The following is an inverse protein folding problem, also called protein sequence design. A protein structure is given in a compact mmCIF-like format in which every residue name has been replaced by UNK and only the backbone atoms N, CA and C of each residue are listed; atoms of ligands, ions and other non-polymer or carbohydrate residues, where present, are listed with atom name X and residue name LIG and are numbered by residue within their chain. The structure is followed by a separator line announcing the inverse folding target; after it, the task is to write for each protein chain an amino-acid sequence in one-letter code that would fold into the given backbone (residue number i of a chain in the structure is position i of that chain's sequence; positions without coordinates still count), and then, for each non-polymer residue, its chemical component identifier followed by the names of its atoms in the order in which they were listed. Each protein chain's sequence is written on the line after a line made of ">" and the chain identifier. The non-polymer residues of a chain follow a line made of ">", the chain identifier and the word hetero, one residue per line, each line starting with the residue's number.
data_IF_742555813367
#
_entry.id   IF_742555813367
#
_cell.length_a   1.000
_cell.length_b   1.000
_cell.length_c   1.000
_cell.angle_alpha   90.00
_cell.angle_beta   90.00
_cell.angle_gamma   90.00
#
_symmetry.space_group_name_H-M   'P 1'
#
loop_
_entity.id
_entity.type
_entity.pdbx_description
1 polymer ?
#
# COMPACT_ATOMS: atom_id res chain seq x y z
N UNK A 1 -33.10 -7.81 8.86
CA UNK A 1 -31.64 -8.07 7.86
C UNK A 1 -30.83 -6.55 7.89
N UNK A 2 -30.28 -6.20 9.15
CA UNK A 2 -29.66 -5.11 9.20
C UNK A 2 -28.00 -4.86 8.74
N UNK A 3 -27.84 -3.97 7.32
CA UNK A 3 -26.41 -3.78 7.20
C UNK A 3 -25.28 -3.66 8.22
N UNK A 4 -24.67 -4.45 8.02
CA UNK A 4 -23.05 -4.63 9.22
C UNK A 4 -22.23 -3.61 8.38
N UNK A 5 -21.70 -2.48 8.64
CA UNK A 5 -20.95 -1.47 8.86
C UNK A 5 -21.12 0.17 9.76
N UNK A 6 -21.48 0.08 10.90
CA UNK A 6 -21.38 0.99 11.28
C UNK A 6 -20.21 1.42 11.98
N UNK A 7 -19.04 2.37 11.54
CA UNK A 7 -18.09 2.78 11.88
C UNK A 7 -18.07 3.47 13.29
N UNK A 8 -16.80 3.49 13.99
CA UNK A 8 -17.30 3.82 15.62
C UNK A 8 -16.67 5.23 15.21
N UNK A 9 -17.74 6.16 15.23
CA UNK A 9 -17.92 7.55 15.13
C UNK A 9 -17.85 8.35 13.75
N UNK A 10 -18.54 7.61 13.00
CA UNK A 10 -18.85 8.33 11.51
C UNK A 10 -17.57 8.62 10.45
N UNK A 11 -15.77 8.10 10.99
CA UNK A 11 -15.02 7.64 10.61
C UNK A 11 -14.53 6.80 10.15
N UNK A 12 -14.30 7.22 8.69
CA UNK A 12 -14.10 5.85 7.31
C UNK A 12 -12.69 5.32 7.53
N UNK A 13 -12.53 3.86 7.43
CA UNK A 13 -10.99 3.04 7.67
C UNK A 13 -10.97 2.47 6.01
N UNK A 14 -9.69 2.60 5.74
CA UNK A 14 -9.38 2.04 4.08
C UNK A 14 -8.56 1.04 4.45
N UNK A 15 -8.46 -0.17 4.22
CA UNK A 15 -7.61 -1.42 4.58
C UNK A 15 -7.21 -2.18 3.67
N UNK A 16 -5.94 -2.41 3.29
CA UNK A 16 -5.39 -3.85 2.60
C UNK A 16 -4.26 -4.35 2.78
N UNK A 17 -4.46 -5.88 2.46
CA UNK A 17 -3.00 -6.42 3.10
C UNK A 17 -3.01 -7.70 1.80
N UNK A 18 -1.54 -7.69 1.32
CA UNK A 18 -1.15 -8.93 0.33
C UNK A 18 -0.39 -10.02 1.46
N UNK A 19 -1.05 -10.97 1.49
CA UNK A 19 -0.24 -12.06 1.66
C UNK A 19 -0.21 -13.68 1.37
N UNK A 20 0.92 -14.42 1.29
CA UNK A 20 0.78 -15.35 0.99
C UNK A 20 -0.56 -16.48 0.88
N UNK A 21 -1.01 -17.08 0.08
CA UNK A 21 -2.45 -17.83 0.71
C UNK A 21 -1.85 -18.67 1.06
N UNK A 22 -0.77 -19.21 0.55
CA UNK A 22 -0.18 -20.91 1.58
C UNK A 22 0.56 -20.09 2.94
N UNK A 23 0.57 -19.30 3.36
CA UNK A 23 1.10 -19.17 4.58
C UNK A 23 2.57 -18.51 4.77
N UNK A 24 3.59 -18.30 3.15
CA UNK A 24 4.41 -18.54 3.22
C UNK A 24 4.95 -17.60 2.01
N UNK A 25 5.73 -16.69 2.07
CA UNK A 25 6.16 -16.27 0.41
C UNK A 25 7.22 -16.87 -0.01
N UNK A 26 7.17 -16.71 -1.17
CA UNK A 26 7.98 -17.64 -2.16
C UNK A 26 9.48 -16.85 -2.52
N UNK A 27 10.43 -17.00 -3.17
CA UNK A 27 11.56 -16.09 -3.06
C UNK A 27 11.17 -14.99 -3.64
N UNK A 28 10.45 -15.32 -5.07
CA UNK A 28 10.50 -13.98 -5.94
C UNK A 28 9.30 -13.02 -5.20
N UNK A 29 8.10 -13.47 -4.55
CA UNK A 29 7.26 -12.74 -3.72
C UNK A 29 7.60 -12.19 -2.37
N UNK A 30 8.82 -12.42 -2.06
CA UNK A 30 9.46 -11.89 -1.16
C UNK A 30 10.13 -10.76 -1.41
N UNK A 31 10.97 -11.05 -2.70
CA UNK A 31 12.15 -9.94 -3.21
C UNK A 31 11.01 -9.01 -3.69
N UNK A 32 10.39 -9.30 -4.45
CA UNK A 32 9.21 -7.81 -4.66
C UNK A 32 8.55 -7.22 -3.41
N UNK A 33 8.09 -7.77 -2.21
CA UNK A 33 7.57 -7.33 -1.52
C UNK A 33 8.33 -6.33 -0.91
N UNK A 34 9.24 -6.83 -0.55
CA UNK A 34 10.55 -6.11 0.10
C UNK A 34 10.61 -4.86 -0.36
N UNK A 35 10.90 -5.18 -1.74
CA UNK A 35 11.24 -3.73 -2.65
C UNK A 35 10.00 -2.61 -2.56
N UNK A 36 8.80 -3.04 -2.60
CA UNK A 36 8.04 -1.86 -2.41
C UNK A 36 7.86 -2.09 -0.96
N UNK A 37 7.88 -2.67 0.26
CA UNK A 37 7.78 -2.18 1.83
C UNK A 37 8.91 -1.20 1.70
N UNK A 38 9.82 -1.30 0.96
CA UNK A 38 11.09 -0.02 1.22
C UNK A 38 10.47 0.87 0.60
N UNK A 39 9.64 0.82 -0.07
CA UNK A 39 9.06 2.25 -0.94
C UNK A 39 8.65 3.09 0.01
N UNK A 40 7.57 2.16 0.31
CA UNK A 40 6.54 2.77 1.27
C UNK A 40 7.31 2.99 2.82
N UNK A 41 7.97 2.57 3.18
CA UNK A 41 8.26 3.22 4.53
C UNK A 41 9.26 4.07 4.20
N UNK A 42 9.86 4.53 3.23
CA UNK A 42 10.66 5.76 3.23
C UNK A 42 9.14 6.86 2.58
N UNK A 43 8.24 7.05 1.91
CA UNK A 43 7.33 7.69 1.35
C UNK A 43 6.57 7.86 3.13
N UNK A 44 6.35 7.16 4.23
CA UNK A 44 5.67 7.64 5.15
C UNK A 44 6.57 8.88 5.74
N UNK A 45 7.58 8.61 5.83
CA UNK A 45 8.67 9.96 6.48
C UNK A 45 8.70 11.10 5.61
N UNK A 46 7.87 11.02 4.59
CA UNK A 46 7.44 12.33 3.77
C UNK A 46 6.59 13.38 4.00
N UNK A 47 5.35 12.10 4.81
CA UNK A 47 4.15 12.39 4.96
C UNK A 47 4.01 13.55 6.72
N UNK A 48 5.16 14.93 6.01
CA UNK A 48 4.97 16.07 7.02
C UNK A 48 4.68 17.13 6.68
N UNK A 49 4.34 18.28 7.25
CA UNK A 49 3.85 19.69 6.59
C UNK A 49 5.79 19.95 6.80
N UNK A 50 6.42 19.82 7.25
CA UNK A 50 7.75 20.29 6.80
C UNK A 50 8.13 20.04 6.13
N UNK A 51 7.86 18.48 5.35
CA UNK A 51 8.56 18.32 3.75
C UNK A 51 7.62 19.18 2.96
N UNK A 52 7.00 20.10 3.19
CA UNK A 52 5.93 20.94 2.20
C UNK A 52 5.52 20.13 0.97
N UNK A 53 5.24 18.58 1.36
CA UNK A 53 5.14 18.27 -0.02
C UNK A 53 3.17 17.95 -0.28
N UNK A 54 3.15 17.76 -1.52
CA UNK A 54 1.59 17.46 -1.34
C UNK A 54 1.46 15.77 -1.96
N UNK A 55 0.16 15.17 -1.80
CA UNK A 55 -0.14 13.63 -1.84
C UNK A 55 0.85 13.64 -3.75
N UNK A 56 0.45 14.42 -4.56
CA UNK A 56 0.74 13.97 -5.99
C UNK A 56 2.45 13.91 -5.70
N UNK A 57 3.00 15.07 -5.17
CA UNK A 57 4.39 15.21 -5.15
C UNK A 57 4.85 13.91 -4.43
N UNK A 58 4.44 13.44 -3.62
CA UNK A 58 4.79 11.92 -2.83
C UNK A 58 4.89 11.16 -4.26
N UNK A 59 3.44 10.82 -4.61
CA UNK A 59 3.10 10.31 -5.91
C UNK A 59 3.87 10.10 -6.76
N UNK A 60 4.74 11.12 -7.12
CA UNK A 60 5.86 10.64 -7.85
C UNK A 60 7.48 10.46 -7.36
N UNK A 61 7.54 10.63 -6.40
CA UNK A 61 8.50 10.36 -5.81
C UNK A 61 8.39 8.62 -5.34
N UNK A 62 7.17 8.46 -5.03
CA UNK A 62 7.29 7.20 -5.10
C UNK A 62 7.16 6.42 -6.43
N UNK A 63 6.85 6.91 -7.44
CA UNK A 63 7.61 6.35 -8.94
C UNK A 63 8.71 6.04 -8.93
N UNK A 64 9.34 7.55 -8.74
CA UNK A 64 11.07 7.16 -8.62
C UNK A 64 11.55 6.05 -7.88
N UNK A 65 11.13 5.91 -7.08
CA UNK A 65 11.68 4.92 -5.85
C UNK A 65 11.40 3.75 -6.16
N UNK A 66 10.40 3.91 -6.87
CA UNK A 66 9.68 1.96 -7.08
C UNK A 66 10.70 2.05 -8.73
N UNK A 67 10.54 2.49 -8.88
CA UNK A 67 11.38 2.13 -10.66
C UNK A 67 12.88 1.58 -10.03
N UNK A 68 13.31 2.54 -8.56
CA UNK A 68 14.97 2.77 -8.87
C UNK A 68 15.16 1.13 -7.58
N UNK A 69 14.14 0.37 -7.00
CA UNK A 69 14.25 -0.85 -5.91
C UNK A 69 13.62 -2.05 -7.43
N UNK A 70 13.05 -1.62 -8.12
CA UNK A 70 12.29 -3.03 -9.48
C UNK A 70 13.54 -3.14 -10.42
N UNK A 71 14.42 -1.99 -10.79
CA UNK A 71 15.86 -2.02 -11.36
C UNK A 71 16.82 -3.27 -10.92
N UNK A 72 17.21 -2.88 -9.44
CA UNK A 72 17.95 -3.61 -8.42
C UNK A 72 17.21 -5.18 -8.81
N UNK A 73 16.37 -5.14 -8.96
CA UNK A 73 15.94 -6.57 -8.44
C UNK A 73 15.79 -7.26 -10.30
N UNK A 74 15.89 -6.60 -11.17
CA UNK A 74 16.34 -7.08 -12.76
C UNK A 74 15.32 -6.63 -13.07
N UNK A 75 14.26 -5.07 -13.01
CA UNK A 75 13.42 -5.16 -14.21
C UNK A 75 14.18 -4.26 -14.87
N UNK A 76 13.47 -3.81 -15.77
CA UNK A 76 14.50 -3.22 -17.22
C UNK A 76 13.68 -2.08 -17.73
N UNK A 77 13.62 -0.80 -17.76
CA UNK A 77 13.01 0.16 -17.82
C UNK A 77 13.32 1.39 -19.48
N UNK A 78 13.28 0.52 -20.34
CA UNK A 78 13.98 1.79 -21.59
C UNK A 78 13.15 2.80 -21.45
N UNK A 79 14.44 3.57 -22.57
CA UNK A 79 13.81 5.03 -22.30
C UNK A 79 12.86 5.44 -23.01
N UNK A 80 11.15 6.04 -22.61
CA UNK A 80 10.62 6.33 -23.50
C UNK A 80 9.26 5.71 -23.13
N UNK A 81 9.46 3.91 -22.35
CA UNK A 81 8.59 3.48 -22.18
C UNK A 81 7.87 3.29 -20.96
N UNK A 82 6.66 4.19 -20.85
CA UNK A 82 5.47 3.95 -19.79
C UNK A 82 5.19 2.58 -18.88
N UNK A 83 6.43 1.81 -19.00
CA UNK A 83 6.52 0.64 -18.33
C UNK A 83 6.19 0.86 -16.88
N UNK A 84 6.05 2.01 -16.31
CA UNK A 84 6.15 1.75 -14.99
C UNK A 84 4.35 1.74 -14.48
N UNK A 85 3.53 2.77 -15.35
CA UNK A 85 2.60 2.76 -15.77
C UNK A 85 1.61 1.34 -15.42
N UNK A 86 2.38 0.71 -16.15
CA UNK A 86 1.46 -0.55 -16.55
C UNK A 86 2.13 -1.63 -14.81
N UNK A 87 3.08 -1.21 -14.21
CA UNK A 87 3.31 -2.36 -13.34
C UNK A 87 2.65 -1.34 -12.23
N UNK A 88 2.66 -0.05 -11.89
CA UNK A 88 1.96 0.74 -11.01
C UNK A 88 1.15 1.86 -11.26
N UNK A 89 -0.24 1.34 -11.72
CA UNK A 89 -1.22 2.04 -12.91
C UNK A 89 -2.46 2.87 -11.61
N UNK A 90 -1.84 3.00 -10.39
CA UNK A 90 -2.80 3.75 -9.63
C UNK A 90 -1.56 5.04 -8.58
N UNK A 91 -2.66 5.62 -7.92
CA UNK A 91 -1.93 6.94 -7.13
C UNK A 91 -1.09 6.03 -6.16
N UNK A 92 -0.55 7.20 -5.21
CA UNK A 92 0.11 5.68 -4.05
C UNK A 92 -0.84 6.20 -2.80
N UNK A 93 -1.69 7.60 -3.03
CA UNK A 93 -2.77 7.30 -2.50
C UNK A 93 -3.76 8.41 -2.19
N UNK A 94 -4.39 9.25 -0.80
CA UNK A 94 -5.39 9.95 -0.77
C UNK A 94 -5.91 10.38 0.48
N UNK A 95 -6.34 11.54 0.34
CA UNK A 95 -7.10 12.16 1.98
C UNK A 95 -7.95 10.99 2.29
N UNK A 96 -7.46 10.46 3.90
CA UNK A 96 -8.73 10.30 4.37
C UNK A 96 -9.51 11.03 5.39
N UNK A 97 -10.99 11.20 4.99
CA UNK A 97 -11.85 12.29 6.04
C UNK A 97 -13.52 11.48 6.25
N UNK A 98 -14.27 11.83 7.11
CA UNK A 98 -15.61 11.48 6.99
C UNK A 98 -16.51 10.34 5.53
N UNK A 99 -16.03 10.83 4.40
CA UNK A 99 -16.07 9.78 3.27
C UNK A 99 -14.60 9.56 3.01
N UNK A 100 -14.64 8.46 2.45
CA UNK A 100 -13.67 7.35 1.67
C UNK A 100 -12.63 8.54 0.74
N UNK A 101 -13.12 9.11 0.15
CA UNK A 101 -13.04 9.95 -1.17
C UNK A 101 -13.16 11.59 -0.83
N UNK A 102 -12.64 11.77 0.46
CA UNK A 102 -13.18 13.84 0.00
C UNK A 102 -11.87 13.97 -0.31
N UNK A 103 -12.09 14.53 -2.07
CA UNK A 103 -10.94 15.25 -2.52
C UNK A 103 -11.50 15.34 -3.72
N UNK A 104 -11.92 16.68 -4.24
CA UNK A 104 -11.85 17.40 -5.51
C UNK A 104 -10.37 17.29 -6.12
N UNK A 105 -9.98 17.06 -7.19
CA UNK A 105 -8.59 17.11 -7.80
C UNK A 105 -7.79 18.14 -7.20
N UNK A 106 -8.15 19.18 -6.77
CA UNK A 106 -8.06 20.35 -6.54
C UNK A 106 -7.14 20.11 -5.18
N UNK A 107 -7.58 19.28 -4.30
CA UNK A 107 -6.99 18.69 -3.07
C UNK A 107 -6.02 18.07 -3.39
N UNK A 108 -4.92 17.35 -4.23
CA UNK A 108 -4.44 16.51 -4.35
C UNK A 108 -3.10 17.35 -4.48
N UNK A 109 -3.14 18.52 -4.96
CA UNK A 109 -2.07 19.50 -5.34
C UNK A 109 -1.37 20.46 -3.75
N UNK A 110 -2.91 20.27 -2.90
CA UNK A 110 -2.52 21.04 -2.03
C UNK A 110 -1.16 20.31 -0.88
N UNK A 111 -1.05 21.51 -0.56
CA UNK A 111 0.64 21.16 0.65
C UNK A 111 -0.50 20.22 1.71
N UNK A 112 0.47 19.40 2.29
CA UNK A 112 0.43 18.34 3.28
C UNK A 112 0.31 19.42 4.74
N UNK A 113 -0.73 19.75 5.68
CA UNK A 113 -0.92 20.25 6.83
C UNK A 113 -1.15 19.11 7.42
N UNK A 114 -0.18 19.69 9.38
CA UNK A 114 -0.49 19.12 9.99
C UNK A 114 -1.60 18.75 10.83
N UNK A 115 -2.07 17.17 10.97
CA UNK A 115 -3.69 17.03 11.52
C UNK A 115 -4.43 16.10 10.53
N UNK A 116 -3.91 16.68 8.84
CA UNK A 116 -4.67 15.37 7.67
C UNK A 116 -4.07 13.82 7.95
N UNK A 117 -5.09 13.63 7.33
CA UNK A 117 -4.90 11.79 7.52
C UNK A 117 -4.64 11.53 5.86
N UNK A 118 -3.78 11.15 5.45
CA UNK A 118 -3.67 10.70 4.04
C UNK A 118 -3.17 8.77 3.97
N UNK A 119 -3.59 8.25 3.16
CA UNK A 119 -3.42 7.26 2.43
C UNK A 119 -1.33 7.09 1.55
N UNK A 120 -1.01 5.79 1.78
CA UNK A 120 -0.10 5.64 1.25
C UNK A 120 0.59 4.27 1.00
N UNK A 121 -0.05 3.88 -0.41
CA UNK A 121 -0.62 2.65 -0.62
C UNK A 121 0.44 2.40 -1.98
N UNK A 122 1.29 2.29 -2.11
CA UNK A 122 1.96 1.72 -3.54
C UNK A 122 1.78 0.44 -3.85
N UNK A 123 1.56 0.18 -4.81
CA UNK A 123 1.20 -1.36 -5.80
C UNK A 123 2.30 -1.54 -6.45
N UNK A 124 2.67 -2.85 -7.03
CA UNK A 124 2.60 -3.90 -7.82
C UNK A 124 2.61 -4.76 -8.32
N UNK A 125 2.10 -4.62 -10.12
CA UNK A 125 1.46 -5.89 -10.64
C UNK A 125 2.21 -5.75 -11.70
N UNK A 126 2.56 -7.17 -11.87
CA UNK A 126 3.80 -7.80 -13.04
C UNK A 126 2.53 -8.81 -14.26
N UNK A 127 2.26 -8.20 -15.14
CA UNK A 127 1.86 -9.04 -15.94
C UNK A 127 2.90 -9.91 -16.64
N UNK A 128 2.68 -10.80 -17.31
CA UNK A 128 3.51 -11.73 -17.75
C UNK A 128 3.81 -11.76 -19.37
N UNK A 129 3.91 -10.43 -19.32
CA UNK A 129 4.80 -9.96 -20.42
C UNK A 129 6.34 -10.30 -20.87
N UNK A 130 6.95 -10.34 -21.62
CA UNK A 130 7.98 -10.52 -22.31
C UNK A 130 9.14 -9.58 -21.41
N UNK A 131 8.79 -8.38 -21.42
CA UNK A 131 9.07 -7.41 -21.17
C UNK A 131 9.76 -7.14 -19.84
N UNK A 132 9.11 -8.22 -19.22
CA UNK A 132 9.18 -8.06 -17.46
C UNK A 132 9.78 -9.75 -16.85
N UNK A 133 10.66 -9.47 -15.88
CA UNK A 133 11.31 -10.79 -15.61
C UNK A 133 10.17 -12.10 -15.13
N UNK A 134 10.47 -13.22 -16.01
CA UNK A 134 9.86 -14.28 -16.02
C UNK A 134 9.24 -14.67 -14.91
N UNK A 135 10.43 -14.81 -13.80
CA UNK A 135 9.93 -15.15 -12.28
C UNK A 135 9.11 -14.07 -11.69
N UNK A 136 8.69 -13.10 -11.78
CA UNK A 136 7.73 -11.97 -11.51
C UNK A 136 6.50 -12.37 -12.07
N UNK A 137 6.31 -12.57 -12.68
CA UNK A 137 5.04 -12.78 -13.59
C UNK A 137 3.87 -13.59 -12.91
N UNK A 138 2.71 -12.43 -13.19
CA UNK A 138 1.32 -12.51 -12.33
C UNK A 138 1.55 -12.52 -10.67
N UNK A 139 2.82 -11.65 -10.32
CA UNK A 139 2.76 -11.35 -8.96
C UNK A 139 2.19 -9.82 -9.02
N UNK A 140 1.35 -9.97 -8.00
CA UNK A 140 0.94 -8.52 -7.56
C UNK A 140 0.75 -8.36 -6.11
N UNK A 141 1.31 -6.91 -5.76
CA UNK A 141 1.58 -6.65 -4.48
C UNK A 141 1.52 -5.05 -4.16
N UNK A 142 0.31 -5.20 -3.21
CA UNK A 142 0.39 -3.64 -2.56
C UNK A 142 -0.01 -3.92 -1.24
N UNK A 143 1.06 -2.73 -0.99
CA UNK A 143 0.76 -2.84 0.82
C UNK A 143 0.14 -1.22 1.30
N UNK A 144 -1.13 -2.00 2.40
CA UNK A 144 -1.25 -0.71 3.47
C UNK A 144 -1.13 -1.15 4.97
N UNK A 145 -1.17 0.07 6.35
CA UNK A 145 -1.28 -0.74 7.50
C UNK A 145 -2.50 0.32 8.45
N UNK A 146 -3.13 -0.45 9.12
CA UNK A 146 -4.31 -0.77 10.53
C UNK A 146 -3.87 0.42 11.41
N UNK A 147 -5.29 1.06 11.90
CA UNK A 147 -5.77 0.42 13.49
C UNK A 147 -7.50 0.87 13.55
N UNK A 148 -8.56 0.40 14.09
CA UNK A 148 -9.41 0.41 15.33
C UNK A 148 -10.04 -0.79 15.23
N UNK A 149 -9.68 -1.30 17.09
CA UNK A 149 -9.90 -2.26 17.61
C UNK A 149 -11.87 -1.87 17.30
N UNK A 150 -12.41 -3.07 16.55
CA UNK A 150 -13.63 -3.34 16.61
C UNK A 150 -14.10 -2.91 15.08
N UNK A 151 -13.89 -3.36 14.19
CA UNK A 151 -14.35 -3.36 12.75
C UNK A 151 -13.93 -4.48 11.63
N UNK A 152 -14.13 -5.60 11.46
CA UNK A 152 -13.80 -6.75 10.65
C UNK A 152 -13.31 -6.31 9.21
N UNK A 153 -11.68 -6.72 9.33
CA UNK A 153 -11.04 -6.78 8.51
C UNK A 153 -11.07 -7.73 7.17
N UNK A 154 -11.23 -7.72 5.52
CA UNK A 154 -11.30 -8.91 4.87
C UNK A 154 -9.79 -8.16 4.23
N UNK A 155 -8.88 -9.83 4.55
CA UNK A 155 -8.18 -10.49 3.63
C UNK A 155 -8.42 -11.02 2.58
N UNK A 156 -7.54 -10.66 1.27
CA UNK A 156 -7.52 -11.74 0.38
C UNK A 156 -6.44 -12.73 -0.12
N UNK A 157 -6.19 -13.77 -0.59
CA UNK A 157 -5.53 -14.31 -1.36
C UNK A 157 -4.62 -13.87 -1.72
N UNK A 158 -3.22 -13.63 -2.64
CA UNK A 158 -2.88 -13.65 -3.92
C UNK A 158 -3.19 -14.61 -5.09
N UNK A 159 -4.29 -14.21 -5.63
CA UNK A 159 -4.93 -14.95 -6.38
C UNK A 159 -5.22 -13.99 -8.13
N UNK A 160 -4.49 -15.00 -9.12
CA UNK A 160 -4.82 -14.75 -10.56
C UNK A 160 -5.61 -12.89 -10.77
N UNK A 161 -5.00 -12.29 -11.82
CA UNK A 161 -6.02 -11.16 -12.04
C UNK A 161 -7.76 -11.01 -12.77
N UNK A 162 -8.52 -11.74 -11.23
CA UNK A 162 -9.90 -11.40 -12.09
C UNK A 162 -10.36 -10.07 -12.20
N UNK A 163 -10.52 -8.80 -13.53
CA UNK A 163 -11.04 -8.17 -13.77
C UNK A 163 -12.11 -8.10 -13.36
N UNK A 164 -12.45 -7.40 -11.79
CA UNK A 164 -13.25 -6.30 -11.49
C UNK A 164 -13.08 -6.31 -9.96
N UNK A 165 -12.09 -5.28 -9.36
CA UNK A 165 -12.67 -4.91 -8.17
C UNK A 165 -11.46 -4.43 -7.59
N UNK A 166 -11.02 -3.09 -7.18
CA UNK A 166 -9.49 -2.70 -6.95
C UNK A 166 -9.50 -3.09 -5.49
N UNK A 167 -8.59 -3.67 -4.28
CA UNK A 167 -8.24 -3.59 -3.65
C UNK A 167 -7.52 -3.01 -2.37
N UNK A 168 -7.85 -1.60 -1.78
CA UNK A 168 -7.82 -0.48 -0.72
C UNK A 168 -6.83 -0.92 0.35
N UNK A 169 -6.05 0.32 1.43
CA UNK A 169 -5.02 1.33 0.91
C UNK A 169 -4.47 1.29 2.51
N UNK A 170 -3.28 2.30 2.81
CA UNK A 170 -2.32 3.07 4.50
C UNK A 170 -2.82 4.27 4.73
N UNK A 171 -2.96 4.54 6.24
CA UNK A 171 -3.41 5.79 7.10
C UNK A 171 -2.47 6.45 7.79
N UNK A 172 -2.51 7.58 7.60
CA UNK A 172 -0.94 8.10 7.91
C UNK A 172 -1.58 9.69 8.39
N UNK A 173 -1.39 9.86 10.02
CA UNK A 173 -1.77 10.93 10.12
C UNK A 173 -0.64 12.10 9.98
N UNK A 174 -0.44 13.10 9.44
CA UNK A 174 0.90 13.99 8.82
C UNK A 174 0.86 14.55 10.32
N UNK A 175 2.23 15.05 10.68
CA UNK A 175 2.78 15.65 11.48
C UNK A 175 3.36 16.78 11.56
N UNK A 176 3.62 17.47 12.52
CA UNK A 176 4.84 19.16 11.67
C UNK A 176 5.86 18.84 11.28
N UNK A 177 6.13 17.39 12.11
CA UNK A 177 7.79 17.11 12.00
C UNK A 177 8.22 15.47 11.76
N UNK A 178 7.26 14.93 12.31
CA UNK A 178 7.09 13.14 12.13
C UNK A 178 5.89 13.01 11.95
N UNK A 179 5.46 11.99 10.78
CA UNK A 179 4.38 11.51 10.50
C UNK A 179 3.74 10.35 12.15
N UNK A 180 2.38 9.76 12.33
CA UNK A 180 2.02 8.92 13.09
C UNK A 180 1.21 7.80 12.02
N UNK A 181 2.04 6.70 12.18
CA UNK A 181 0.96 5.68 11.36
C UNK A 181 0.02 5.45 12.44
N UNK A 182 -0.93 5.11 11.91
CA UNK A 182 -2.22 5.40 12.77
C UNK A 182 -2.73 3.08 12.29
N UNK A 183 -1.84 3.03 11.32
CA UNK A 183 -2.19 1.58 11.62
C UNK A 183 -0.73 0.22 11.72
N UNK A 184 0.06 0.64 12.71
CA UNK A 184 1.18 0.11 13.40
C UNK A 184 0.55 -1.49 13.95
N UNK A 185 -0.32 -1.35 14.08
CA UNK A 185 -0.83 -3.02 15.07
C UNK A 185 -0.77 -4.12 13.56
N UNK A 186 -0.63 -3.82 12.55
CA UNK A 186 -0.51 -4.91 11.55
C UNK A 186 0.40 -4.74 11.24
N UNK A 187 0.87 -6.91 10.77
CA UNK A 187 2.50 -6.64 10.24
C UNK A 187 2.65 -6.32 9.24
N UNK A 188 3.61 -6.16 9.24
CA UNK A 188 4.43 -5.89 7.40
C UNK A 188 5.81 -6.11 7.36
N UNK A 189 6.11 -7.06 8.02
CA UNK A 189 7.26 -7.78 8.03
C UNK A 189 7.04 -8.60 7.63
N UNK A 190 8.01 -9.59 6.41
CA UNK A 190 7.74 -10.38 5.99
C UNK A 190 7.58 -11.86 7.24
N UNK A 191 8.31 -11.76 8.37
CA UNK A 191 8.43 -13.00 9.83
C UNK A 191 6.80 -12.43 10.15
N UNK A 192 6.92 -10.96 10.49
CA UNK A 192 5.53 -10.89 11.56
C UNK A 192 4.14 -11.79 10.50
N UNK A 193 4.42 -11.33 9.04
CA UNK A 193 3.01 -12.26 8.28
C UNK A 193 3.35 -13.57 8.30
N UNK A 194 4.05 -13.82 8.08
CA UNK A 194 4.18 -15.49 8.04
C UNK A 194 4.11 -16.02 9.84
N UNK A 195 4.76 -15.27 10.50
CA UNK A 195 4.19 -15.44 11.86
C UNK A 195 3.01 -15.74 12.14
N UNK A 196 2.07 -14.28 11.80
CA UNK A 196 0.65 -14.35 12.09
C UNK A 196 0.10 -15.72 11.24
N UNK A 197 0.64 -15.83 9.79
CA UNK A 197 0.13 -16.74 9.09
C UNK A 197 -0.20 -18.15 9.81
N UNK A 198 1.15 -18.40 10.42
CA UNK A 198 1.07 -19.77 11.04
C UNK A 198 0.67 -19.56 12.47
N UNK A 199 -0.20 -18.72 12.39
CA UNK A 199 -0.80 -18.89 14.59
C UNK A 199 0.43 -18.82 15.16
N UNK A 200 1.54 -17.77 15.49
CA UNK A 200 3.17 -18.09 16.07
C UNK A 200 3.01 -16.75 16.76
N UNK A 201 2.05 -15.76 16.58
CA UNK A 201 1.93 -14.82 17.11
C UNK A 201 0.55 -14.38 18.05
N UNK A 202 0.23 -15.90 18.57
CA UNK A 202 -0.71 -15.69 18.91
C UNK A 202 -1.85 -14.73 19.07
N UNK A 203 -2.00 -15.05 17.73
CA UNK A 203 -3.26 -14.34 16.81
C UNK A 203 -4.66 -15.18 16.89
N UNK A 204 -4.98 -16.04 17.38
CA UNK A 204 -6.05 -16.77 16.59
C UNK A 204 -6.74 -16.90 15.72
N UNK A 205 -6.34 -17.81 14.09
CA UNK A 205 -7.11 -18.10 13.49
C UNK A 205 -8.42 -17.33 13.31
N UNK A 206 -9.04 -16.60 13.35
CA UNK A 206 -10.64 -16.10 13.14
C UNK A 206 -10.66 -17.62 12.61
#
# INVERSE_FOLDING_TARGET
>A
MQPTNVPHSGYASDITRTFPANGSFSPEQATLYNALLSVQKHLITLCTEASGMSILQIHRESCTMLRRELERIGFNFPLGAGTLDTLYPHLVGHPVGIDLHESNQSERDARLKEGMVVTIEPGVYVPPFSEFPRAFHNIGIRIEVSSLQGSESYAHPCVEPSRNRPPFQDEVLVGKNHPIVLSVNAPKEIADIEGSCQGLLGLSPF
#
